data_IF_396159694715
#
_entry.id   IF_396159694715
#
_cell.length_a   1.000
_cell.length_b   1.000
_cell.length_c   1.000
_cell.angle_alpha   90.00
_cell.angle_beta   90.00
_cell.angle_gamma   90.00
#
_symmetry.space_group_name_H-M   'P 1'
#
loop_
_entity.id
_entity.type
_entity.pdbx_description
1 polymer ?
#
# COMPACT_ATOMS: atom_id res chain seq x y z
N UNK A 1 -12.51 24.35 -25.37
CA UNK A 1 -13.30 23.57 -24.51
C UNK A 1 -12.28 24.10 -23.18
N UNK A 2 -13.17 24.97 -22.23
CA UNK A 2 -12.59 25.26 -21.07
C UNK A 2 -12.41 23.79 -20.00
N UNK A 3 -11.00 23.59 -19.77
CA UNK A 3 -11.33 22.67 -18.84
C UNK A 3 -11.31 23.36 -17.59
N UNK A 4 -12.48 22.46 -16.66
CA UNK A 4 -12.74 23.04 -15.52
C UNK A 4 -11.99 22.75 -14.60
N UNK A 5 -11.57 24.00 -13.40
CA UNK A 5 -10.95 23.48 -12.92
C UNK A 5 -10.94 22.17 -11.90
N UNK A 6 -10.13 21.31 -11.29
CA UNK A 6 -10.34 19.85 -11.10
C UNK A 6 -10.75 20.72 -9.59
N UNK A 7 -11.69 19.80 -9.63
CA UNK A 7 -12.25 19.85 -7.53
C UNK A 7 -11.34 19.38 -6.69
N UNK A 8 -10.46 18.66 -6.72
CA UNK A 8 -9.70 18.19 -6.17
C UNK A 8 -7.94 17.21 -7.02
N UNK A 9 -7.10 17.81 -6.45
CA UNK A 9 -5.85 17.51 -6.48
C UNK A 9 -5.34 16.58 -5.84
N UNK A 10 -4.86 14.81 -6.54
CA UNK A 10 -4.46 14.09 -5.35
C UNK A 10 -2.84 13.54 -6.04
N UNK A 11 -2.02 13.35 -4.83
CA UNK A 11 -1.11 13.15 -5.28
C UNK A 11 -0.82 11.68 -4.46
N UNK A 12 0.14 10.63 -5.48
CA UNK A 12 0.86 9.77 -4.93
C UNK A 12 2.42 9.11 -5.84
N UNK A 13 2.69 8.50 -5.06
CA UNK A 13 4.28 7.44 -5.55
C UNK A 13 4.13 6.53 -5.99
N UNK A 14 4.83 5.85 -5.90
CA UNK A 14 4.99 4.60 -6.88
C UNK A 14 5.04 3.57 -6.03
N UNK A 15 3.74 2.47 -6.25
CA UNK A 15 3.77 1.42 -5.04
C UNK A 15 2.82 0.35 -6.16
N UNK A 16 3.81 -0.51 -6.42
CA UNK A 16 2.94 -1.45 -7.45
C UNK A 16 2.72 -2.76 -6.74
N UNK A 17 1.00 -3.19 -7.21
CA UNK A 17 0.34 -2.68 -7.96
C UNK A 17 -0.67 -2.26 -7.74
N UNK A 18 -0.48 -1.05 -6.68
CA UNK A 18 -2.01 -0.30 -6.24
C UNK A 18 -1.66 1.16 -7.17
N UNK A 19 -0.46 1.81 -7.68
CA UNK A 19 -0.11 3.20 -8.43
C UNK A 19 1.26 2.99 -8.60
N UNK A 20 1.19 2.85 -10.09
CA UNK A 20 2.08 3.86 -10.44
C UNK A 20 2.09 4.24 -11.57
N UNK A 21 3.78 4.53 -12.42
CA UNK A 21 3.54 4.94 -13.66
C UNK A 21 3.32 4.16 -14.95
N UNK A 22 2.32 4.43 -15.42
CA UNK A 22 1.72 3.20 -16.87
C UNK A 22 2.42 3.89 -17.80
N UNK A 23 2.74 2.95 -19.13
CA UNK A 23 3.22 3.32 -19.39
C UNK A 23 2.22 4.26 -20.76
N UNK A 24 1.41 5.12 -20.70
CA UNK A 24 0.65 5.88 -21.36
C UNK A 24 0.95 7.45 -20.79
N UNK A 25 1.98 7.40 -19.56
CA UNK A 25 2.25 8.54 -19.06
C UNK A 25 1.08 9.01 -17.88
N UNK A 26 0.16 8.04 -18.08
CA UNK A 26 -0.57 8.39 -16.58
C UNK A 26 -0.93 7.58 -15.25
N UNK A 27 -0.91 7.64 -14.51
CA UNK A 27 -1.14 6.98 -12.97
C UNK A 27 -2.05 5.81 -13.19
N UNK A 28 -1.28 4.42 -12.72
CA UNK A 28 -1.54 3.38 -12.93
C UNK A 28 -1.85 2.57 -11.93
N UNK A 29 -2.92 1.31 -11.88
CA UNK A 29 -3.07 0.38 -10.97
C UNK A 29 -4.60 0.26 -9.70
N UNK A 30 -4.73 -0.89 -9.16
CA UNK A 30 -6.06 -1.06 -9.12
C UNK A 30 -6.61 -0.06 -7.71
N UNK A 31 -5.65 0.66 -6.89
CA UNK A 31 -6.75 1.58 -6.47
C UNK A 31 -6.53 2.89 -6.87
N UNK A 32 -5.26 3.34 -8.31
CA UNK A 32 -6.07 4.22 -9.14
C UNK A 32 -7.15 4.28 -9.89
N UNK A 33 -7.73 3.33 -10.42
CA UNK A 33 -8.79 3.06 -10.68
C UNK A 33 -9.89 2.99 -10.23
N UNK A 34 -9.53 2.35 -8.77
CA UNK A 34 -10.78 2.92 -8.18
C UNK A 34 -11.25 3.78 -7.57
N UNK A 35 -10.28 4.64 -7.27
CA UNK A 35 -10.35 6.24 -6.52
C UNK A 35 -11.04 7.21 -7.87
N UNK A 36 -10.53 6.77 -9.22
CA UNK A 36 -11.40 7.58 -10.25
C UNK A 36 -12.82 7.14 -10.74
N UNK A 37 -12.79 6.03 -10.10
CA UNK A 37 -14.05 5.38 -10.17
C UNK A 37 -15.18 6.32 -9.51
N UNK A 38 -14.66 6.15 -7.96
CA UNK A 38 -15.26 6.75 -7.05
C UNK A 38 -15.48 8.37 -6.95
N UNK A 39 -14.46 8.83 -8.15
CA UNK A 39 -14.16 10.24 -8.32
C UNK A 39 -15.97 10.46 -9.11
N UNK A 40 -15.64 9.44 -10.40
CA UNK A 40 -16.78 9.51 -11.48
C UNK A 40 -18.15 9.08 -10.68
N UNK A 41 -18.60 8.52 -9.89
CA UNK A 41 -19.77 8.12 -9.49
C UNK A 41 -20.15 9.01 -8.46
N UNK A 42 -19.03 9.78 -7.83
CA UNK A 42 -19.32 11.07 -6.90
C UNK A 42 -19.63 12.24 -7.63
N UNK A 43 -19.27 12.74 -9.07
CA UNK A 43 -19.29 13.71 -10.14
C UNK A 43 -18.29 14.55 -9.53
N UNK A 44 -16.72 14.11 -8.92
CA UNK A 44 -16.20 14.70 -8.54
C UNK A 44 -15.35 14.42 -10.04
N UNK A 45 -14.32 16.28 -10.33
CA UNK A 45 -13.32 16.42 -11.37
C UNK A 45 -11.96 16.29 -10.57
N UNK A 46 -11.09 15.00 -10.73
CA UNK A 46 -9.82 14.98 -9.79
C UNK A 46 -8.88 15.13 -11.23
N UNK A 47 -7.54 15.74 -10.29
CA UNK A 47 -6.58 15.60 -11.45
C UNK A 47 -5.34 14.82 -10.33
N UNK A 48 -4.38 13.97 -10.82
CA UNK A 48 -3.51 13.28 -10.10
C UNK A 48 -2.16 13.41 -10.77
N UNK A 49 -1.23 13.11 -9.67
CA UNK A 49 -0.09 13.22 -10.04
C UNK A 49 0.91 12.36 -8.84
N UNK A 50 2.31 12.15 -9.64
CA UNK A 50 3.32 11.37 -9.37
C UNK A 50 4.19 12.21 -8.62
N UNK A 51 4.12 12.16 -7.25
CA UNK A 51 5.49 12.86 -6.96
C UNK A 51 5.88 12.06 -5.42
N UNK A 52 7.27 12.15 -5.22
CA UNK A 52 8.08 11.62 -4.40
C UNK A 52 7.14 11.87 -2.73
N UNK A 53 7.10 10.92 -2.03
CA UNK A 53 6.56 11.22 -0.68
C UNK A 53 6.09 12.47 -0.07
N UNK A 54 7.13 12.50 0.72
CA UNK A 54 7.51 14.06 1.36
C UNK A 54 6.79 15.31 0.31
N UNK A 55 7.17 15.33 -0.79
CA UNK A 55 6.79 16.48 -0.90
C UNK A 55 5.01 16.17 -2.47
N UNK A 56 4.71 15.48 -1.81
CA UNK A 56 3.07 15.25 -2.41
C UNK A 56 2.35 15.36 -1.23
N UNK A 57 2.80 14.68 0.46
CA UNK A 57 2.65 15.34 1.55
C UNK A 57 2.52 16.24 2.01
N UNK A 58 3.65 17.25 1.94
CA UNK A 58 4.00 18.54 2.46
C UNK A 58 2.34 19.18 1.46
N UNK A 59 2.43 18.95 0.04
CA UNK A 59 1.39 20.01 -0.72
C UNK A 59 0.14 19.27 -0.48
N UNK A 60 -0.22 18.29 0.04
CA UNK A 60 -1.93 18.05 0.60
C UNK A 60 -1.61 18.97 2.24
N UNK A 61 -0.86 18.96 3.18
CA UNK A 61 -1.30 19.81 4.09
C UNK A 61 -1.15 21.25 3.56
N UNK A 62 -0.68 21.86 3.02
CA UNK A 62 -0.73 23.36 2.15
C UNK A 62 -1.73 23.95 1.65
N UNK A 63 -2.75 22.64 1.09
CA UNK A 63 -3.98 22.94 0.23
C UNK A 63 -5.14 22.29 0.38
N UNK A 64 -5.75 23.34 0.80
CA UNK A 64 -7.14 22.83 1.11
C UNK A 64 -8.01 22.06 0.33
N UNK A 65 -7.85 21.91 -1.10
CA UNK A 65 -8.58 20.95 -2.09
C UNK A 65 -7.59 19.64 -2.58
N UNK A 66 -6.13 19.06 -1.69
CA UNK A 66 -5.60 18.15 -2.04
C UNK A 66 -5.59 16.83 -1.47
N UNK A 67 -5.35 15.98 -1.71
CA UNK A 67 -5.49 14.67 -1.06
C UNK A 67 -3.87 13.91 -1.36
N UNK A 68 -3.53 12.80 -0.54
CA UNK A 68 -2.75 11.71 -0.78
C UNK A 68 -3.31 10.19 -0.93
N UNK A 69 -3.12 9.84 -2.11
CA UNK A 69 -3.50 8.42 -2.10
C UNK A 69 -3.06 7.13 -1.19
N UNK A 70 -4.16 6.34 -1.22
CA UNK A 70 -3.69 5.40 -0.28
C UNK A 70 -2.52 5.48 0.56
N UNK A 71 -2.70 6.89 1.37
CA UNK A 71 -1.66 6.89 2.84
C UNK A 71 -2.05 5.62 4.09
N UNK A 72 -1.30 4.98 4.52
CA UNK A 72 -1.34 4.45 5.86
C UNK A 72 -1.92 5.12 6.84
N UNK A 73 -3.56 5.47 6.92
CA UNK A 73 -3.91 5.68 8.09
C UNK A 73 -3.51 5.14 9.30
N UNK A 74 -2.44 5.71 10.15
CA UNK A 74 -2.27 5.30 11.84
C UNK A 74 -2.68 6.05 12.40
N UNK A 75 -2.84 5.96 13.93
CA UNK A 75 -3.51 6.68 14.96
C UNK A 75 -2.49 8.13 15.06
N UNK A 76 -0.73 8.18 14.67
CA UNK A 76 -0.57 9.21 14.46
C UNK A 76 -0.84 10.63 13.59
N UNK A 77 -1.27 9.90 12.35
CA UNK A 77 -1.79 10.61 11.25
C UNK A 77 -3.41 11.25 11.50
N UNK A 78 -4.20 10.03 11.95
CA UNK A 78 -5.91 10.26 11.80
C UNK A 78 -6.10 11.83 12.59
N UNK A 79 -5.29 12.51 13.10
CA UNK A 79 -5.84 13.85 13.58
C UNK A 79 -5.51 15.00 12.57
N UNK A 80 -4.44 14.88 11.52
CA UNK A 80 -3.37 15.46 10.44
C UNK A 80 -4.97 15.61 9.32
N UNK A 81 -5.93 14.58 8.96
CA UNK A 81 -6.45 14.55 7.80
C UNK A 81 -7.75 14.14 7.44
N UNK A 82 -8.65 14.79 6.37
CA UNK A 82 -9.94 13.66 5.96
C UNK A 82 -9.72 12.65 5.80
N UNK A 83 -10.37 11.95 6.12
CA UNK A 83 -10.08 10.40 5.40
C UNK A 83 -11.44 9.75 4.43
N UNK A 84 -10.98 9.69 3.62
CA UNK A 84 -11.80 8.50 2.89
C UNK A 84 -11.26 6.72 2.65
N UNK A 85 -11.97 6.47 3.34
CA UNK A 85 -11.85 4.92 3.26
C UNK A 85 -12.55 3.84 3.69
N UNK A 86 -11.73 2.03 4.09
CA UNK A 86 -10.71 2.17 3.45
C UNK A 86 -10.48 1.67 2.12
N UNK A 87 -10.10 2.11 1.06
CA UNK A 87 -9.75 1.99 -0.17
C UNK A 87 -9.30 0.53 -0.19
N UNK A 88 -7.93 0.13 0.38
CA UNK A 88 -7.83 -1.17 0.66
C UNK A 88 -6.69 -1.58 2.05
N UNK A 89 -6.80 -2.86 2.19
CA UNK A 89 -5.96 -3.21 3.48
C UNK A 89 -4.65 -3.99 3.20
N UNK A 90 -3.61 -3.01 3.47
CA UNK A 90 -1.66 -3.62 3.26
C UNK A 90 -1.67 -3.57 4.80
N UNK A 91 -0.42 -3.72 4.57
CA UNK A 91 0.71 -4.11 6.10
C UNK A 91 1.93 -4.89 5.43
N UNK A 92 2.19 -5.60 6.22
CA UNK A 92 3.83 -6.29 5.74
C UNK A 92 3.93 -7.51 6.81
N UNK A 93 4.51 -8.53 6.39
CA UNK A 93 4.57 -10.18 6.93
C UNK A 93 5.91 -10.55 6.21
N UNK A 94 5.66 -11.95 7.15
CA UNK A 94 7.39 -12.82 6.29
C UNK A 94 6.91 -13.86 5.36
N UNK A 95 7.31 -13.98 4.26
CA UNK A 95 7.07 -14.74 3.17
C UNK A 95 8.19 -15.82 3.19
N UNK A 96 8.20 -16.99 2.52
CA UNK A 96 8.91 -18.03 2.39
C UNK A 96 8.80 -18.38 1.11
N UNK A 97 9.61 -19.48 0.16
CA UNK A 97 8.95 -20.30 -0.79
C UNK A 97 7.88 -21.14 -0.55
N UNK A 98 7.37 -20.86 -1.25
CA UNK A 98 6.17 -21.84 -1.42
C UNK A 98 6.42 -23.82 -1.08
N UNK A 99 6.13 -23.88 -0.03
CA UNK A 99 6.22 -25.60 0.15
C UNK A 99 7.27 -25.52 1.17
N UNK A 100 7.60 -24.56 1.87
CA UNK A 100 8.74 -24.26 2.60
C UNK A 100 8.23 -25.05 4.02
N UNK A 101 9.22 -25.69 4.87
CA UNK A 101 9.08 -26.42 5.82
C UNK A 101 8.80 -25.31 6.99
N UNK A 102 9.36 -24.25 6.77
CA UNK A 102 9.36 -23.37 8.02
C UNK A 102 7.88 -22.66 8.65
N UNK A 103 7.62 -23.12 9.85
CA UNK A 103 6.64 -22.94 10.40
C UNK A 103 6.88 -21.66 11.26
N UNK A 104 6.09 -20.76 11.37
CA UNK A 104 5.99 -19.10 12.48
C UNK A 104 4.67 -18.44 12.93
N UNK A 105 4.65 -18.52 14.65
CA UNK A 105 3.55 -18.37 15.02
C UNK A 105 3.93 -17.02 15.53
N UNK A 106 4.95 -15.97 15.88
CA UNK A 106 5.72 -15.51 16.21
C UNK A 106 6.78 -14.94 15.63
N UNK A 107 7.25 -13.47 15.93
CA UNK A 107 8.53 -12.39 15.35
C UNK A 107 10.04 -13.41 15.83
N UNK A 108 9.97 -14.08 16.75
CA UNK A 108 11.01 -14.54 17.12
C UNK A 108 11.63 -15.95 16.47
N UNK A 109 10.56 -16.85 16.17
CA UNK A 109 10.32 -17.63 15.29
C UNK A 109 11.39 -17.35 14.19
N UNK A 110 10.98 -16.28 13.58
CA UNK A 110 12.19 -16.12 12.34
C UNK A 110 13.11 -15.74 12.48
N UNK A 111 13.91 -15.34 14.13
CA UNK A 111 15.09 -14.85 14.23
C UNK A 111 16.31 -16.05 14.09
N UNK A 112 15.90 -17.49 13.60
CA UNK A 112 16.71 -18.38 13.48
C UNK A 112 17.20 -18.27 11.92
N UNK A 113 16.56 -17.66 10.66
CA UNK A 113 16.44 -18.02 9.59
C UNK A 113 16.47 -16.59 9.28
N UNK A 114 18.18 -16.56 8.13
CA UNK A 114 18.41 -15.15 7.29
C UNK A 114 17.27 -15.06 6.37
N UNK A 115 16.71 -13.11 6.68
CA UNK A 115 15.61 -12.74 6.57
C UNK A 115 16.13 -11.50 5.65
N UNK A 116 15.47 -11.66 4.15
CA UNK A 116 15.91 -10.31 3.53
C UNK A 116 14.73 -9.67 3.52
N UNK A 117 15.90 -7.98 3.76
CA UNK A 117 14.60 -6.76 3.62
C UNK A 117 14.95 -5.79 2.82
N UNK A 118 13.71 -4.65 2.69
CA UNK A 118 14.28 -3.35 1.98
C UNK A 118 14.81 -2.42 3.09
N UNK A 119 16.44 -1.99 3.02
CA UNK A 119 16.83 -1.00 3.90
C UNK A 119 16.20 -0.02 3.94
N UNK A 120 15.85 0.54 5.40
CA UNK A 120 15.42 1.95 5.52
C UNK A 120 13.78 1.82 5.51
N UNK A 121 12.93 1.17 5.34
CA UNK A 121 11.71 0.74 5.34
C UNK A 121 11.32 0.83 6.43
N UNK A 122 9.95 1.09 7.10
CA UNK A 122 9.36 1.44 8.72
C UNK A 122 9.13 -0.70 8.88
N UNK A 123 8.82 -1.60 8.23
CA UNK A 123 8.77 -2.89 8.90
C UNK A 123 10.16 -3.31 9.22
N UNK A 124 11.04 -2.91 7.71
CA UNK A 124 12.73 -3.45 8.31
C UNK A 124 13.43 -2.58 9.80
N UNK A 125 13.41 -1.60 10.15
CA UNK A 125 13.32 -0.97 10.98
C UNK A 125 12.78 -1.12 12.26
N UNK A 126 11.32 -1.57 11.92
CA UNK A 126 10.84 -2.71 13.13
C UNK A 126 11.45 -3.68 13.56
N UNK A 127 11.57 -4.53 12.67
CA UNK A 127 12.24 -6.07 12.81
C UNK A 127 13.75 -5.65 13.10
N UNK A 128 14.27 -4.62 13.20
CA UNK A 128 15.58 -4.41 13.70
C UNK A 128 15.45 -4.15 14.96
N UNK A 129 14.74 -3.36 15.44
CA UNK A 129 14.57 -2.95 16.95
C UNK A 129 14.13 -4.20 17.59
N UNK A 130 13.29 -5.15 17.19
CA UNK A 130 12.58 -6.15 17.92
C UNK A 130 14.31 -7.60 18.05
N UNK A 131 15.20 -6.84 17.31
CA UNK A 131 16.50 -7.93 17.71
C UNK A 131 16.82 -9.16 16.67
N UNK A 132 16.19 -8.81 15.41
CA UNK A 132 16.51 -10.19 14.56
C UNK A 132 17.74 -9.95 14.10
N UNK A 133 18.57 -11.19 14.49
CA UNK A 133 19.86 -11.15 14.27
C UNK A 133 20.22 -11.53 12.77
N UNK A 134 19.68 -11.91 11.86
CA UNK A 134 20.22 -12.16 10.63
C UNK A 134 19.42 -11.87 9.48
N UNK A 135 19.57 -10.64 9.80
CA UNK A 135 18.55 -9.31 8.18
C UNK A 135 20.09 -9.37 7.11
N UNK A 136 19.62 -9.20 6.52
CA UNK A 136 19.93 -8.94 4.71
C UNK A 136 19.07 -7.92 4.60
N UNK A 137 20.07 -6.97 4.00
CA UNK A 137 19.51 -5.86 3.20
C UNK A 137 19.66 -5.33 2.05
N UNK A 138 18.89 -4.97 1.40
CA UNK A 138 18.92 -4.70 -0.17
C UNK A 138 17.93 -3.80 -0.08
N UNK A 139 19.02 -2.64 -1.61
CA UNK A 139 18.08 -1.66 -1.58
C UNK A 139 16.64 -1.89 -2.65
N UNK A 140 16.46 -2.93 -3.29
CA UNK A 140 15.56 -3.00 -4.26
C UNK A 140 14.36 -4.36 -3.84
N UNK A 141 12.94 -4.56 -3.99
CA UNK A 141 12.63 -5.67 -3.07
C UNK A 141 12.37 -6.71 -4.22
N UNK A 142 12.57 -6.73 -5.44
CA UNK A 142 13.00 -7.71 -6.52
C UNK A 142 14.29 -8.44 -6.09
N UNK A 143 15.16 -8.07 -5.25
CA UNK A 143 16.25 -9.03 -4.66
C UNK A 143 15.83 -9.74 -4.22
N UNK A 144 15.01 -9.57 -3.36
CA UNK A 144 14.18 -10.31 -2.12
C UNK A 144 13.81 -11.65 -2.81
N UNK A 145 13.25 -11.42 -4.40
CA UNK A 145 12.22 -12.66 -4.57
C UNK A 145 14.04 -13.45 -5.01
N UNK A 146 14.42 -12.80 -5.60
CA UNK A 146 15.90 -13.53 -6.27
C UNK A 146 17.07 -14.44 -5.16
N UNK A 147 16.93 -13.84 -3.80
CA UNK A 147 17.55 -13.99 -2.55
C UNK A 147 16.84 -15.65 -2.20
N UNK A 148 15.82 -15.51 -1.49
CA UNK A 148 14.83 -16.72 -1.80
C UNK A 148 14.47 -17.69 -2.54
N UNK A 149 14.47 -17.78 -3.88
CA UNK A 149 14.38 -18.64 -5.01
C UNK A 149 16.25 -19.18 -4.70
N UNK A 150 17.55 -18.49 -4.66
CA UNK A 150 19.04 -19.23 -4.75
C UNK A 150 18.93 -19.77 -3.13
N UNK A 151 18.21 -19.67 -2.57
CA UNK A 151 18.02 -19.79 -1.19
C UNK A 151 19.11 -19.40 -0.23
N UNK A 152 19.82 -18.03 -0.82
CA UNK A 152 20.60 -16.89 0.11
C UNK A 152 19.72 -16.54 1.34
N UNK A 153 18.30 -16.32 1.00
CA UNK A 153 17.80 -16.04 2.48
C UNK A 153 16.71 -17.24 2.49
N UNK A 154 16.47 -17.41 3.62
CA UNK A 154 15.11 -18.49 4.12
C UNK A 154 13.88 -17.77 3.94
N UNK A 155 13.76 -16.48 4.42
CA UNK A 155 12.32 -15.53 4.59
C UNK A 155 12.74 -14.29 3.79
N UNK A 156 11.80 -13.95 3.74
CA UNK A 156 11.62 -12.37 2.70
C UNK A 156 10.57 -11.09 3.42
N UNK A 157 11.00 -10.51 4.28
CA UNK A 157 10.11 -10.00 4.64
C UNK A 157 9.61 -8.53 3.96
N UNK A 158 8.16 -8.36 3.57
CA UNK A 158 7.86 -7.75 2.42
C UNK A 158 6.40 -7.25 2.86
N UNK A 159 5.81 -6.75 1.53
CA UNK A 159 4.61 -5.97 2.11
C UNK A 159 3.31 -7.07 1.32
N UNK A 160 2.30 -7.08 1.88
CA UNK A 160 1.08 -7.99 1.85
C UNK A 160 0.76 -8.03 0.63
N UNK A 161 0.70 -6.94 0.16
CA UNK A 161 0.44 -7.02 -1.52
C UNK A 161 1.39 -6.98 -2.53
N UNK A 162 2.76 -5.91 -2.07
CA UNK A 162 3.46 -5.98 -2.82
C UNK A 162 4.58 -6.93 -3.34
N UNK A 163 4.79 -7.69 -1.98
CA UNK A 163 5.99 -8.79 -2.41
C UNK A 163 5.14 -9.99 -3.05
N UNK A 164 3.67 -10.45 -3.07
CA UNK A 164 3.27 -11.22 -4.01
C UNK A 164 3.81 -10.99 -5.07
N UNK A 165 2.89 -9.65 -6.10
CA UNK A 165 3.17 -8.96 -7.25
C UNK A 165 5.05 -9.35 -7.30
N UNK A 166 5.80 -8.84 -6.88
CA UNK A 166 7.12 -8.94 -6.88
C UNK A 166 7.75 -10.33 -7.31
N UNK A 167 6.62 -10.80 -6.27
CA UNK A 167 7.45 -12.51 -6.18
C UNK A 167 6.87 -13.13 -7.99
N UNK A 168 5.87 -12.80 -8.13
CA UNK A 168 4.96 -13.68 -9.62
C UNK A 168 5.84 -12.69 -10.86
N UNK A 169 6.51 -10.97 -10.72
CA UNK A 169 7.07 -10.50 -11.99
C UNK A 169 8.57 -11.22 -12.41
N UNK A 170 8.92 -11.96 -10.66
CA UNK A 170 10.43 -12.71 -10.73
C UNK A 170 10.16 -14.29 -10.98
N UNK A 171 8.82 -14.55 -11.10
CA UNK A 171 8.82 -16.15 -11.47
C UNK A 171 9.39 -16.82 -9.96
N UNK A 172 9.24 -16.16 -9.27
CA UNK A 172 9.03 -17.46 -7.69
C UNK A 172 7.54 -17.04 -6.91
N UNK A 173 7.58 -18.63 -6.68
CA UNK A 173 6.31 -18.97 -6.12
C UNK A 173 6.93 -18.85 -4.42
N UNK A 174 6.10 -17.99 -3.37
CA UNK A 174 6.01 -18.06 -2.09
C UNK A 174 4.70 -17.77 -1.38
N UNK A 175 4.69 -18.00 -0.23
CA UNK A 175 3.69 -18.51 0.50
C UNK A 175 4.27 -17.29 2.02
N UNK A 176 2.55 -16.88 2.22
CA UNK A 176 2.84 -16.19 3.71
C UNK A 176 2.87 -16.76 4.64
N UNK A 177 3.84 -16.74 5.60
CA UNK A 177 3.46 -17.74 7.06
C UNK A 177 3.43 -16.70 8.13
N UNK A 178 3.71 -15.31 8.40
CA UNK A 178 3.18 -14.72 9.31
C UNK A 178 2.95 -13.26 8.96
N UNK A 179 1.61 -12.80 9.03
CA UNK A 179 1.73 -11.67 9.12
C UNK A 179 1.67 -10.57 10.35
N UNK A 180 3.00 -9.31 10.18
CA UNK A 180 3.11 -8.65 11.63
C UNK A 180 2.56 -8.08 11.22
N UNK A 181 2.17 -6.85 10.23
CA UNK A 181 1.13 -5.55 10.68
C UNK A 181 0.16 -5.42 9.55
N UNK A 182 -1.55 -5.17 10.10
CA UNK A 182 -2.23 -4.67 8.63
C UNK A 182 -2.04 -3.36 9.09
N UNK A 183 -2.64 -2.37 7.74
CA UNK A 183 -3.21 -1.30 7.96
C UNK A 183 -4.12 -1.00 7.09
N UNK A 184 -5.02 -0.24 7.48
CA UNK A 184 -6.01 0.76 6.23
C UNK A 184 -4.93 1.53 5.10
N UNK A 185 -5.28 1.63 3.71
CA UNK A 185 -4.83 2.36 3.13
C UNK A 185 -6.42 3.30 2.65
N UNK A 186 -5.87 4.77 2.74
CA UNK A 186 -7.45 5.63 2.51
C UNK A 186 -6.51 6.84 1.47
N UNK A 187 -7.39 7.34 1.37
CA UNK A 187 -7.61 8.39 0.67
C UNK A 187 -7.12 9.58 2.09
N UNK A 188 -6.09 10.55 2.09
CA UNK A 188 -6.41 11.29 2.68
C UNK A 188 -6.05 13.03 2.84
N UNK A 189 -7.07 13.36 2.89
CA UNK A 189 -7.34 14.34 2.35
C UNK A 189 -6.82 15.90 3.61
N UNK A 190 -6.76 17.16 3.06
CA UNK A 190 -6.18 18.20 3.94
C UNK A 190 -7.46 18.50 4.74
N UNK A 191 -6.78 18.52 5.87
CA UNK A 191 -8.23 18.76 7.02
C UNK A 191 -9.16 19.91 6.68
N UNK A 192 -8.67 21.04 5.83
CA UNK A 192 -9.60 22.26 5.84
C UNK A 192 -10.26 21.77 4.24
N UNK A 193 -10.38 20.37 3.74
CA UNK A 193 -10.79 20.21 2.38
C UNK A 193 -12.70 20.25 2.79
N UNK A 194 -13.10 20.87 1.67
CA UNK A 194 -14.98 20.73 1.64
C UNK A 194 -15.18 19.44 1.90
N UNK A 195 -16.16 19.18 3.16
CA UNK A 195 -16.45 18.04 4.02
C UNK A 195 -17.45 17.02 2.40
N UNK A 196 -18.71 18.07 2.00
CA UNK A 196 -19.15 17.40 0.51
C UNK A 196 -18.56 16.90 -0.43
N UNK A 197 -17.50 17.05 -0.65
CA UNK A 197 -16.55 16.45 -1.63
C UNK A 197 -16.14 15.02 -1.01
N UNK A 198 -15.31 15.09 0.43
CA UNK A 198 -15.32 13.54 1.55
C UNK A 198 -16.72 12.87 1.53
N UNK A 199 -17.71 13.56 2.06
CA UNK A 199 -18.46 12.65 1.90
C UNK A 199 -19.30 11.64 0.77
N UNK A 200 -19.08 12.94 -0.42
CA UNK A 200 -19.84 11.92 -1.36
C UNK A 200 -18.71 10.73 -2.26
N UNK A 201 -17.38 11.50 -2.20
CA UNK A 201 -16.83 10.02 -2.04
C UNK A 201 -16.72 8.64 -1.24
N UNK A 202 -16.85 9.48 -0.42
CA UNK A 202 -17.43 8.41 0.70
C UNK A 202 -18.38 7.22 0.64
N UNK A 203 -19.95 7.55 0.15
CA UNK A 203 -21.00 7.35 0.14
C UNK A 203 -20.66 6.55 -1.48
N UNK A 204 -20.17 6.93 -2.28
CA UNK A 204 -19.59 6.40 -3.71
C UNK A 204 -18.93 5.15 -3.25
N UNK A 205 -17.97 4.94 -2.39
CA UNK A 205 -17.37 3.76 -1.39
C UNK A 205 -18.39 2.87 -1.09
N UNK A 206 -19.17 3.19 -0.11
CA UNK A 206 -20.00 2.63 0.59
C UNK A 206 -20.37 1.49 -0.23
N UNK A 207 -21.43 2.51 -1.59
CA UNK A 207 -22.26 2.32 -2.50
C UNK A 207 -21.31 0.69 -3.12
N UNK A 208 -20.38 1.22 -3.45
CA UNK A 208 -19.36 -0.30 -4.08
C UNK A 208 -19.21 -1.09 -3.46
N UNK A 209 -18.55 -1.05 -2.27
CA UNK A 209 -18.15 -2.17 -1.06
C UNK A 209 -19.92 -3.02 -1.10
N UNK A 210 -21.35 -2.30 -0.90
CA UNK A 210 -22.23 -3.32 -0.78
C UNK A 210 -22.53 -4.18 -2.17
N UNK A 211 -22.14 -3.62 -3.51
CA UNK A 211 -22.66 -4.47 -4.00
C UNK A 211 -21.42 -5.35 -4.82
N UNK A 212 -20.32 -5.38 -4.31
CA UNK A 212 -19.27 -6.47 -4.51
C UNK A 212 -19.91 -7.58 -3.35
N UNK A 213 -20.15 -8.88 -3.83
CA UNK A 213 -20.42 -9.71 -2.84
C UNK A 213 -19.26 -10.04 -2.28
N UNK A 214 -19.68 -10.65 -0.95
CA UNK A 214 -18.48 -10.89 0.26
C UNK A 214 -18.08 -11.66 -0.18
N UNK A 215 -18.40 -12.66 -1.39
CA UNK A 215 -17.47 -13.84 -2.08
C UNK A 215 -16.09 -13.65 -2.88
N UNK A 216 -15.35 -12.84 -2.60
CA UNK A 216 -14.27 -12.23 -2.73
C UNK A 216 -13.13 -13.13 -1.50
N UNK A 217 -12.32 -14.04 -1.73
CA UNK A 217 -11.85 -14.63 -0.99
C UNK A 217 -10.00 -13.88 -0.55
N UNK A 218 -10.14 -12.99 -1.56
CA UNK A 218 -8.72 -11.73 -1.25
C UNK A 218 -8.83 -11.12 -0.08
N UNK A 219 -9.94 -10.65 0.17
CA UNK A 219 -10.36 -9.97 1.16
C UNK A 219 -10.53 -10.52 2.84
N UNK A 220 -9.30 -10.46 3.47
CA UNK A 220 -9.48 -11.05 5.16
C UNK A 220 -9.00 -12.66 4.95
N UNK A 221 -8.19 -13.03 5.18
CA UNK A 221 -7.42 -13.56 5.80
C UNK A 221 -6.82 -13.16 7.21
N UNK A 222 -7.65 -13.49 8.05
CA UNK A 222 -7.25 -13.02 9.65
C UNK A 222 -5.82 -13.93 10.19
#
# INVERSE_FOLDING_TARGET
METSKPEIVIYTEDYKPLYFPGEDGKISGTVTQLVQDLADDAGITVEMHMRPFKRGLNAVESNANHCFMALWRTQEREPNFTWVGPLEIDGYGLFALKGSSIELSTVEDSFGYSTGAVGGWTSTNELQDAGHPHLVLVDEDGLNANMLRSGHTKLWLGGLISAPYVAEQEGVEIEKLLTLQTVELALACNSHIDQSVTDRLQSALNTRLQKTPQNNPKRLTQ
#
